data_IF_546554380039
#
_entry.id   IF_546554380039
#
_cell.length_a   1.000
_cell.length_b   1.000
_cell.length_c   1.000
_cell.angle_alpha   90.00
_cell.angle_beta   90.00
_cell.angle_gamma   90.00
#
_symmetry.space_group_name_H-M   'P 1'
#
loop_
_entity.id
_entity.type
_entity.pdbx_description
1 polymer ?
#
# COMPACT_ATOMS: atom_id res chain seq x y z
N UNK A 1 17.54 24.92 0.99
CA UNK A 1 16.66 24.69 -0.18
C UNK A 1 16.12 23.10 -0.02
N UNK A 2 15.76 22.61 1.13
CA UNK A 2 15.53 21.75 1.51
C UNK A 2 14.41 21.12 2.31
N UNK A 3 13.13 21.86 2.62
CA UNK A 3 12.35 21.92 3.67
C UNK A 3 10.82 21.72 2.91
N UNK A 4 10.70 20.76 1.56
CA UNK A 4 9.45 20.50 1.14
C UNK A 4 9.27 19.34 0.39
N UNK A 5 10.41 18.53 0.16
CA UNK A 5 10.50 17.44 0.02
C UNK A 5 9.74 16.23 0.74
N UNK A 6 10.51 16.44 2.09
CA UNK A 6 9.93 15.42 3.61
C UNK A 6 8.82 15.88 4.09
N UNK A 7 8.34 16.94 3.54
CA UNK A 7 6.60 17.30 4.38
C UNK A 7 5.67 16.80 2.52
N UNK A 8 6.33 16.80 1.77
CA UNK A 8 5.72 16.54 0.54
C UNK A 8 5.92 14.50 0.23
N UNK A 9 6.92 14.11 0.89
CA UNK A 9 6.89 12.32 1.00
C UNK A 9 5.57 11.97 2.37
N UNK A 10 5.97 12.87 3.23
CA UNK A 10 4.96 13.13 4.67
C UNK A 10 3.57 12.58 4.31
N UNK A 11 3.02 14.04 3.78
CA UNK A 11 2.06 14.25 3.27
C UNK A 11 1.38 12.80 2.26
N UNK A 12 2.19 12.70 0.95
CA UNK A 12 1.59 11.60 0.48
C UNK A 12 1.35 9.87 1.39
N UNK A 13 2.43 9.97 1.90
CA UNK A 13 2.32 8.47 2.86
C UNK A 13 1.12 8.93 3.95
N UNK A 14 0.55 9.68 4.38
CA UNK A 14 -0.52 9.92 4.81
C UNK A 14 -1.81 9.45 4.30
N UNK A 15 -2.02 10.11 3.26
CA UNK A 15 -2.98 9.80 2.36
C UNK A 15 -3.39 8.71 1.90
N UNK A 16 -2.07 8.01 1.67
CA UNK A 16 -2.15 6.53 1.07
C UNK A 16 -2.44 5.35 2.59
N UNK A 17 -2.53 6.15 3.48
CA UNK A 17 -2.64 4.92 5.30
C UNK A 17 -4.25 5.14 5.02
N UNK A 18 -4.84 6.47 4.99
CA UNK A 18 -6.08 7.06 4.80
C UNK A 18 -7.36 6.15 3.96
N UNK A 19 -6.61 5.87 2.99
CA UNK A 19 -7.02 5.34 1.70
C UNK A 19 -7.40 3.77 2.19
N UNK A 20 -6.29 3.39 3.04
CA UNK A 20 -6.17 1.96 3.45
C UNK A 20 -7.05 1.52 4.45
N UNK A 21 -6.79 2.72 5.39
CA UNK A 21 -7.95 2.75 6.29
C UNK A 21 -9.75 2.59 5.99
N UNK A 22 -9.97 3.91 4.97
CA UNK A 22 -11.06 3.68 4.16
C UNK A 22 -11.61 2.26 3.48
N UNK A 23 -10.68 1.56 2.88
CA UNK A 23 -10.51 0.02 2.25
C UNK A 23 -11.14 -0.70 3.14
N UNK A 24 -10.27 -0.74 4.46
CA UNK A 24 -10.41 -1.57 5.80
C UNK A 24 -12.13 -1.31 6.76
N UNK A 25 -12.53 0.19 6.66
CA UNK A 25 -13.54 0.38 7.13
C UNK A 25 -14.56 -0.38 6.11
N UNK A 26 -14.51 -0.03 4.62
CA UNK A 26 -15.85 -0.21 3.77
C UNK A 26 -15.96 -1.74 3.89
N UNK A 27 -14.63 -2.62 4.35
CA UNK A 27 -14.57 -3.89 4.01
C UNK A 27 -14.61 -4.65 2.31
N UNK A 28 -14.08 -3.47 1.78
CA UNK A 28 -14.08 -3.66 0.63
C UNK A 28 -12.55 -3.32 -0.34
N UNK A 29 -12.15 -3.89 -1.30
CA UNK A 29 -12.41 -4.99 -1.69
C UNK A 29 -12.10 -6.27 -0.31
N UNK A 30 -12.89 -7.43 -0.50
CA UNK A 30 -12.69 -7.91 0.31
C UNK A 30 -11.34 -8.70 0.89
N UNK A 31 -10.25 -9.06 -0.28
CA UNK A 31 -8.99 -9.08 0.01
C UNK A 31 -8.24 -7.86 1.16
N UNK A 32 -8.81 -7.23 1.22
CA UNK A 32 -7.64 -5.96 1.89
C UNK A 32 -7.77 -6.59 3.79
N UNK A 33 -9.46 -6.69 4.04
CA UNK A 33 -9.57 -7.36 5.53
C UNK A 33 -8.93 -8.62 5.72
N UNK A 34 -8.69 -9.47 4.67
CA UNK A 34 -7.92 -10.73 4.91
C UNK A 34 -6.31 -11.11 4.52
N UNK A 35 -6.25 -9.50 3.79
CA UNK A 35 -4.54 -9.41 4.16
C UNK A 35 -4.38 -8.72 5.33
N UNK A 36 -4.68 -7.33 5.91
CA UNK A 36 -4.70 -7.11 7.44
C UNK A 36 -4.65 -8.35 8.76
N UNK A 37 -5.58 -9.31 8.58
CA UNK A 37 -5.70 -10.43 9.79
C UNK A 37 -4.50 -11.25 9.03
N UNK A 38 -4.21 -11.79 7.80
CA UNK A 38 -2.80 -12.53 7.64
C UNK A 38 -1.67 -11.96 8.19
N UNK A 39 -1.40 -10.80 8.35
CA UNK A 39 -0.19 -9.92 8.91
C UNK A 39 -0.46 -9.76 10.37
N UNK A 40 -1.38 -9.78 11.27
CA UNK A 40 -1.89 -9.40 12.48
C UNK A 40 -1.57 -11.27 13.09
N UNK A 41 -2.21 -12.27 12.69
CA UNK A 41 -2.11 -13.70 12.94
C UNK A 41 -0.58 -13.66 12.94
N UNK A 42 0.50 -13.38 12.03
CA UNK A 42 2.03 -13.57 12.13
C UNK A 42 2.56 -12.65 13.01
N UNK A 43 1.90 -11.43 13.72
CA UNK A 43 2.55 -10.64 14.65
C UNK A 43 3.07 -9.70 14.34
N UNK A 44 2.31 -9.17 12.75
CA UNK A 44 2.25 -7.67 12.75
C UNK A 44 1.38 -6.90 13.89
N UNK A 45 1.79 -5.99 14.80
CA UNK A 45 0.75 -4.50 14.87
C UNK A 45 -0.04 -4.11 13.64
N UNK A 46 -0.93 -3.70 14.27
CA UNK A 46 -2.41 -3.22 13.12
C UNK A 46 -1.45 -2.24 12.32
N UNK A 47 -1.00 -1.52 12.97
CA UNK A 47 -0.64 -0.28 12.76
C UNK A 47 0.22 0.05 11.68
N UNK A 48 1.36 -1.20 11.93
CA UNK A 48 2.53 -1.62 11.23
C UNK A 48 2.13 -2.49 9.67
N UNK A 49 0.72 -3.37 9.70
CA UNK A 49 0.11 -3.50 8.78
C UNK A 49 -0.31 -2.82 7.95
N UNK A 50 -1.08 -1.90 8.26
CA UNK A 50 -1.56 -0.55 8.26
C UNK A 50 -0.48 0.21 6.84
N UNK A 51 0.82 0.02 7.17
CA UNK A 51 1.84 1.07 6.56
C UNK A 51 1.91 -0.14 5.71
N UNK A 52 2.25 -1.07 6.13
CA UNK A 52 2.69 -2.27 5.24
C UNK A 52 1.68 -2.24 3.50
N UNK A 53 0.46 -2.48 4.03
CA UNK A 53 -0.55 -1.97 2.76
C UNK A 53 -0.42 -0.68 2.50
N UNK A 54 -0.07 0.38 2.65
CA UNK A 54 -0.29 1.39 2.24
C UNK A 54 1.11 1.63 1.06
N UNK A 55 2.36 1.20 1.43
CA UNK A 55 3.48 0.87 0.56
C UNK A 55 3.12 0.03 -0.89
N UNK A 56 2.36 -1.24 -0.80
CA UNK A 56 1.61 -1.67 -1.50
C UNK A 56 1.09 -1.06 -2.19
N UNK A 57 0.13 -0.01 -2.03
CA UNK A 57 -0.99 0.59 -2.83
C UNK A 57 0.35 1.80 -3.39
N UNK A 58 1.36 2.19 -2.75
CA UNK A 58 2.11 3.49 -3.14
C UNK A 58 2.68 2.83 -4.32
N UNK A 59 3.42 1.32 -3.90
CA UNK A 59 3.74 0.88 -5.71
C UNK A 59 2.73 0.94 -6.59
N UNK A 60 1.84 0.47 -6.37
CA UNK A 60 0.77 0.38 -7.93
C UNK A 60 0.21 1.77 -8.06
N UNK A 61 0.49 2.65 -7.62
CA UNK A 61 0.23 3.81 -8.12
C UNK A 61 1.86 4.49 -8.54
N UNK A 62 2.51 4.12 -8.51
CA UNK A 62 4.17 4.69 -8.77
C UNK A 62 3.87 3.34 -10.23
N UNK A 63 3.66 2.17 -10.04
CA UNK A 63 3.63 1.89 -11.65
C UNK A 63 2.79 2.02 -12.81
N UNK A 64 1.34 2.48 -11.67
CA UNK A 64 0.39 2.79 -12.70
C UNK A 64 0.88 4.30 -13.64
N UNK A 65 1.13 5.11 -13.00
CA UNK A 65 2.18 6.11 -13.53
C UNK A 65 3.13 6.21 -14.19
N UNK A 66 4.02 5.69 -13.98
CA UNK A 66 5.58 5.05 -15.04
C UNK A 66 4.78 4.58 -16.25
N UNK A 67 3.72 3.47 -16.07
CA UNK A 67 3.74 2.90 -17.01
C UNK A 67 1.88 3.71 -17.80
N UNK A 68 2.00 4.83 -18.09
CA UNK A 68 1.23 5.47 -18.14
C UNK A 68 -0.09 4.90 -18.28
N UNK A 69 -0.77 3.98 -17.51
CA UNK A 69 -2.13 2.59 -17.15
C UNK A 69 -2.99 3.14 -16.36
N UNK A 70 -4.08 2.90 -16.35
CA UNK A 70 -5.10 2.79 -15.39
C UNK A 70 -4.51 1.80 -14.22
N UNK A 71 -5.48 2.22 -12.85
CA UNK A 71 -5.12 1.61 -11.71
C UNK A 71 -5.39 0.11 -11.50
N UNK A 72 -4.54 -1.19 -11.33
CA UNK A 72 -5.09 -2.36 -12.22
C UNK A 72 -5.33 -3.04 -10.56
N UNK A 73 -6.50 -3.17 -9.94
CA UNK A 73 -6.48 -3.74 -8.65
C UNK A 73 -6.45 -5.56 -8.58
N UNK A 74 -6.09 -6.54 -9.25
CA UNK A 74 -5.51 -7.33 -9.74
C UNK A 74 -3.91 -7.39 -9.29
N UNK A 75 -3.45 -6.18 -9.69
CA UNK A 75 -1.88 -6.30 -9.28
C UNK A 75 -1.92 -5.62 -7.95
N UNK A 76 -2.31 -4.74 -7.57
CA UNK A 76 -2.59 -4.48 -6.28
C UNK A 76 -2.80 -5.61 -5.52
N UNK A 77 -3.59 -6.08 -5.86
CA UNK A 77 -4.19 -7.79 -4.57
C UNK A 77 -2.87 -8.52 -4.73
N UNK A 78 -2.35 -8.92 -5.39
CA UNK A 78 -1.51 -9.80 -6.00
C UNK A 78 0.30 -9.06 -4.30
N UNK A 79 0.26 -7.66 -4.44
CA UNK A 79 1.24 -7.22 -4.02
C UNK A 79 0.91 -6.80 -2.66
N UNK A 80 -0.54 -6.94 -1.99
CA UNK A 80 -0.54 -6.91 -0.75
C UNK A 80 -0.99 -8.57 -0.30
N UNK A 81 -0.82 -9.68 -1.10
CA UNK A 81 -0.67 -10.75 -0.61
C UNK A 81 0.34 -10.96 -0.54
N UNK A 82 1.14 -10.73 -0.92
CA UNK A 82 3.17 -10.71 -1.18
C UNK A 82 3.47 -10.33 0.10
N UNK A 83 3.17 -9.39 0.79
CA UNK A 83 2.82 -8.73 2.23
C UNK A 83 3.66 -10.13 3.35
N UNK A 84 4.54 -9.82 4.02
CA UNK A 84 5.08 -8.60 4.12
C UNK A 84 6.21 -8.02 3.47
N UNK A 85 6.73 -9.10 2.25
CA UNK A 85 7.76 -9.14 1.31
C UNK A 85 7.09 -8.82 0.44
N UNK A 86 7.72 -7.34 -0.13
CA UNK A 86 7.04 -6.80 -1.21
C UNK A 86 8.16 -6.83 -2.67
N UNK A 87 7.57 -6.88 -3.86
CA UNK A 87 8.67 -7.30 -4.74
C UNK A 87 9.59 -6.06 -4.95
N UNK A 88 11.31 -6.52 -5.17
CA UNK A 88 11.97 -5.78 -5.23
C UNK A 88 11.67 -5.04 -6.80
N UNK A 89 12.04 -3.64 -6.78
CA UNK A 89 11.82 -3.05 -7.65
C UNK A 89 12.67 -3.54 -8.64
N UNK A 90 11.95 -3.92 -10.23
CA UNK A 90 12.61 -4.82 -11.03
C UNK A 90 13.44 -3.44 -11.74
N UNK A 91 14.68 -2.82 -11.61
CA UNK A 91 15.27 -1.76 -12.11
C UNK A 91 15.45 -2.27 -13.36
N UNK A 92 14.25 -2.08 -14.46
CA UNK A 92 14.66 -2.01 -15.98
C UNK A 92 15.23 -0.70 -16.64
#
# INVERSE_FOLDING_TARGET
MTDHTDDEESFVSSHLIEAVENQLAAGEPDYVPAVLNKLTLVGYEREDAVLLMAQALAYEIEVMLAADRPFDGAHYERLLRALPELPEREED
#
